data_IF_366186395122
#
_entry.id   IF_366186395122
#
_cell.length_a   1.000
_cell.length_b   1.000
_cell.length_c   1.000
_cell.angle_alpha   90.00
_cell.angle_beta   90.00
_cell.angle_gamma   90.00
#
_symmetry.space_group_name_H-M   'P 1'
#
loop_
_entity.id
_entity.type
_entity.pdbx_description
1 polymer ?
#
# COMPACT_ATOMS: atom_id res chain seq x y z
N UNK A 1 26.27 37.24 6.10
CA UNK A 1 25.25 38.44 5.83
C UNK A 1 24.08 37.81 4.19
N UNK A 2 23.57 36.45 4.60
CA UNK A 2 22.06 36.61 4.75
C UNK A 2 21.29 37.04 3.64
N UNK A 3 20.30 36.74 2.99
CA UNK A 3 19.20 35.85 3.20
C UNK A 3 18.63 34.89 1.47
N UNK A 4 18.58 33.60 1.77
CA UNK A 4 17.29 32.95 1.88
C UNK A 4 16.25 34.04 0.56
N UNK A 5 16.21 33.43 -0.64
CA UNK A 5 15.25 33.50 -2.00
C UNK A 5 14.07 32.31 -1.20
N UNK A 6 13.48 32.60 -0.36
CA UNK A 6 12.06 31.47 -0.16
C UNK A 6 12.16 30.32 -0.67
N UNK A 7 12.14 28.96 -0.22
CA UNK A 7 11.81 27.83 0.30
C UNK A 7 10.20 28.13 0.45
N UNK A 8 9.34 27.86 -0.64
CA UNK A 8 7.94 27.78 -0.44
C UNK A 8 7.62 26.79 -1.80
N UNK A 9 8.47 25.73 -1.42
CA UNK A 9 7.74 24.43 -2.02
C UNK A 9 7.52 23.48 -1.24
N UNK A 10 6.08 23.15 -0.69
CA UNK A 10 5.08 22.38 0.24
C UNK A 10 4.61 22.90 0.99
N UNK A 11 3.55 23.09 1.59
CA UNK A 11 2.35 22.42 2.14
C UNK A 11 1.35 22.86 2.43
N UNK A 12 0.45 22.72 1.58
CA UNK A 12 -1.11 22.19 1.80
C UNK A 12 -1.65 20.59 1.44
N UNK A 13 -1.89 19.87 2.45
CA UNK A 13 -2.67 19.10 2.42
C UNK A 13 -3.38 18.00 1.22
N UNK A 14 -2.76 16.65 1.37
CA UNK A 14 -3.60 16.04 0.52
C UNK A 14 -4.71 15.83 1.22
N UNK A 15 -5.83 16.83 0.58
CA UNK A 15 -7.19 16.73 1.16
C UNK A 15 -7.32 15.36 0.70
N UNK A 16 -6.89 13.93 0.85
CA UNK A 16 -8.03 12.95 0.97
C UNK A 16 -9.36 13.76 1.13
N UNK A 17 -10.16 14.63 0.31
CA UNK A 17 -11.70 14.67 0.55
C UNK A 17 -12.22 13.68 -0.30
N UNK A 18 -13.51 13.11 0.14
CA UNK A 18 -13.63 12.01 -0.31
C UNK A 18 -14.09 11.50 -1.74
N UNK A 19 -13.04 12.29 -2.93
CA UNK A 19 -13.27 12.31 -4.05
C UNK A 19 -11.66 11.63 -4.52
N UNK A 20 -10.65 11.32 -4.10
CA UNK A 20 -9.81 10.72 -4.24
C UNK A 20 -9.20 9.14 -4.12
N UNK A 21 -8.98 8.82 -4.75
CA UNK A 21 -8.41 7.17 -4.14
C UNK A 21 -7.48 6.83 -2.79
N UNK A 22 -8.69 6.17 -2.10
CA UNK A 22 -8.14 5.85 -0.48
C UNK A 22 -8.46 4.83 -0.53
N UNK A 23 -6.72 3.67 0.35
CA UNK A 23 -6.99 2.65 0.91
C UNK A 23 -7.96 2.94 1.88
N UNK A 24 -8.33 3.23 2.89
CA UNK A 24 -9.20 2.79 3.66
C UNK A 24 -10.69 2.70 2.93
N UNK A 25 -11.30 3.78 1.99
CA UNK A 25 -11.96 2.89 1.14
C UNK A 25 -12.55 1.88 0.50
N UNK A 26 -11.12 1.61 -0.18
CA UNK A 26 -10.51 0.11 -1.00
C UNK A 26 -10.85 -0.76 -0.26
N UNK A 27 -10.52 -1.23 0.59
CA UNK A 27 -10.83 -2.07 2.01
C UNK A 27 -11.92 -2.00 2.73
N UNK A 28 -12.58 -0.95 2.91
CA UNK A 28 -14.63 -0.90 2.96
C UNK A 28 -14.93 -1.97 2.27
N UNK A 29 -14.66 -1.21 0.68
CA UNK A 29 -15.66 -2.06 -0.43
C UNK A 29 -14.97 -3.91 -0.02
N UNK A 30 -13.96 -4.22 -0.23
CA UNK A 30 -13.33 -5.47 -0.09
C UNK A 30 -14.20 -6.20 1.23
N UNK A 31 -14.35 -5.04 2.20
CA UNK A 31 -14.93 -5.69 3.31
C UNK A 31 -16.82 -5.86 2.80
N UNK A 32 -17.02 -5.43 2.35
CA UNK A 32 -18.66 -5.40 1.94
C UNK A 32 -18.95 -6.47 0.64
N UNK A 33 -18.04 -6.99 0.40
CA UNK A 33 -18.26 -8.11 -1.08
C UNK A 33 -18.00 -6.58 -2.61
N UNK A 34 -18.06 -6.09 -2.24
CA UNK A 34 -17.63 -4.42 -3.65
C UNK A 34 -16.85 -4.95 -3.96
N UNK A 35 -16.23 -5.92 -4.90
CA UNK A 35 -14.88 -6.41 -5.47
C UNK A 35 -15.12 -5.11 -6.93
N UNK A 36 -15.57 -4.90 -7.39
CA UNK A 36 -15.75 -3.68 -8.85
C UNK A 36 -15.42 -2.68 -8.21
N UNK A 37 -15.70 -1.79 -6.68
CA UNK A 37 -15.39 -0.30 -6.49
C UNK A 37 -13.67 -0.54 -5.68
N UNK A 38 -13.55 -2.03 -5.03
CA UNK A 38 -11.99 -2.03 -4.37
C UNK A 38 -10.98 -1.91 -5.77
N UNK A 39 -11.24 -3.08 -7.11
CA UNK A 39 -10.65 -2.87 -8.12
C UNK A 39 -10.15 -1.65 -8.47
N UNK A 40 -11.08 -1.08 -8.87
CA UNK A 40 -11.51 0.49 -9.37
C UNK A 40 -10.57 1.04 -8.80
N UNK A 41 -10.79 1.22 -7.48
CA UNK A 41 -9.60 2.56 -6.55
C UNK A 41 -8.43 1.98 -6.63
N UNK A 42 -8.35 0.55 -6.38
CA UNK A 42 -6.77 -0.38 -6.67
C UNK A 42 -6.15 0.33 -8.12
N UNK A 43 -6.56 0.36 -9.42
CA UNK A 43 -6.40 0.78 -10.68
C UNK A 43 -6.00 2.41 -10.38
N UNK A 44 -6.76 3.35 -9.80
CA UNK A 44 -7.09 4.45 -9.25
C UNK A 44 -5.55 4.58 -8.44
N UNK A 45 -5.49 4.11 -7.44
CA UNK A 45 -4.32 4.19 -6.85
C UNK A 45 -2.91 3.88 -7.35
N UNK A 46 -2.61 2.84 -8.18
CA UNK A 46 -1.59 2.38 -9.09
C UNK A 46 -1.32 3.53 -10.35
N UNK A 47 -2.28 4.04 -10.75
CA UNK A 47 -2.27 5.18 -11.65
C UNK A 47 -1.89 6.31 -11.07
N UNK A 48 -2.45 6.55 -9.99
CA UNK A 48 -1.38 7.58 -9.45
C UNK A 48 -0.09 7.63 -8.88
N UNK A 49 0.20 6.61 -8.37
CA UNK A 49 1.79 6.24 -8.41
C UNK A 49 2.67 6.76 -9.44
N UNK A 50 1.99 6.83 -10.51
CA UNK A 50 2.89 7.96 -11.49
C UNK A 50 2.86 9.37 -11.57
N UNK A 51 2.49 9.52 -10.76
CA UNK A 51 2.33 10.88 -10.47
C UNK A 51 2.60 11.56 -9.64
N UNK A 52 2.07 10.96 -8.50
CA UNK A 52 2.92 11.12 -6.93
C UNK A 52 3.02 9.79 -5.87
N UNK A 53 3.85 10.00 -4.85
CA UNK A 53 4.01 9.13 -4.05
C UNK A 53 2.44 8.51 -3.45
N UNK A 54 2.41 7.15 -3.90
CA UNK A 54 2.02 5.86 -3.56
C UNK A 54 2.29 4.92 -2.85
N UNK A 55 1.63 4.21 -1.49
CA UNK A 55 2.77 3.60 -0.65
C UNK A 55 2.77 2.09 -1.16
N UNK A 56 3.54 1.26 -1.93
CA UNK A 56 3.44 -0.03 -2.26
C UNK A 56 3.26 -0.71 -1.55
N UNK A 57 3.24 -0.87 -0.10
CA UNK A 57 2.62 -1.58 0.44
C UNK A 57 1.14 -1.59 0.59
N UNK A 58 0.88 -0.53 0.82
CA UNK A 58 -0.92 0.07 0.60
C UNK A 58 -1.62 -0.77 -0.94
N UNK A 59 -0.68 -0.96 -1.69
CA UNK A 59 -1.28 -1.96 -3.24
C UNK A 59 -1.01 -3.00 -3.32
N UNK A 60 -0.18 -3.50 -1.87
CA UNK A 60 0.28 -5.17 -1.75
C UNK A 60 -0.98 -5.60 -1.33
N UNK A 61 -0.89 -4.69 -0.04
CA UNK A 61 -1.83 -5.51 0.85
C UNK A 61 -3.45 -5.19 0.65
N UNK A 62 -3.66 -4.19 -0.52
CA UNK A 62 -5.10 -4.01 -0.62
C UNK A 62 -4.96 -5.31 -1.79
N UNK A 63 -4.18 -5.80 -3.05
CA UNK A 63 -4.16 -7.13 -3.57
C UNK A 63 -4.68 -8.61 -2.59
N UNK A 64 -3.78 -8.53 -1.59
CA UNK A 64 -3.76 -9.41 -0.41
C UNK A 64 -5.33 -9.60 -0.12
N UNK A 65 -6.12 -8.94 0.15
CA UNK A 65 -7.39 -8.79 1.02
C UNK A 65 -8.38 -8.92 -0.33
N UNK A 66 -7.83 -8.83 -1.99
CA UNK A 66 -8.71 -9.29 -2.33
C UNK A 66 -8.75 -10.67 -2.97
N UNK A 67 -7.54 -11.37 -2.75
CA UNK A 67 -7.23 -13.01 -2.78
C UNK A 67 -6.34 -12.81 -4.21
N UNK A 68 -5.92 -11.82 -4.64
CA UNK A 68 -4.59 -11.65 -5.76
C UNK A 68 -3.18 -11.82 -5.23
N UNK A 69 -2.90 -12.78 -4.99
CA UNK A 69 -1.74 -13.31 -4.14
C UNK A 69 -0.22 -13.18 -4.98
N UNK A 70 -0.32 -13.39 -6.11
CA UNK A 70 0.84 -12.79 -7.07
C UNK A 70 1.32 -11.54 -7.24
N UNK A 71 0.14 -10.60 -7.14
CA UNK A 71 0.45 -9.42 -7.64
C UNK A 71 0.59 -8.59 -6.41
N UNK A 72 -0.25 -9.52 -4.93
CA UNK A 72 0.21 -8.69 -3.32
C UNK A 72 1.48 -8.97 -3.40
N UNK A 73 2.32 -10.13 -3.60
CA UNK A 73 3.53 -10.21 -3.78
C UNK A 73 4.98 -9.71 -4.19
N UNK A 74 4.25 -8.85 -5.63
CA UNK A 74 5.18 -8.39 -6.22
C UNK A 74 4.92 -6.76 -5.89
N UNK A 75 3.90 -6.42 -5.18
CA UNK A 75 3.91 -4.97 -4.72
C UNK A 75 4.47 -5.23 -3.25
N UNK A 76 4.67 -5.79 -2.60
CA UNK A 76 5.13 -6.56 -0.77
C UNK A 76 6.47 -6.28 -1.58
N UNK A 77 6.88 -7.18 -2.74
CA UNK A 77 8.37 -6.84 -2.84
C UNK A 77 9.08 -5.37 -3.34
N UNK A 78 7.81 -4.70 -4.02
CA UNK A 78 8.66 -3.56 -4.55
C UNK A 78 8.42 -2.67 -2.88
N UNK A 79 7.74 -3.06 -1.92
CA UNK A 79 7.72 -1.80 -0.56
C UNK A 79 8.92 -2.66 0.22
N UNK A 80 9.44 -3.87 0.09
CA UNK A 80 10.80 -4.55 0.26
C UNK A 80 12.14 -3.16 0.25
N UNK A 81 12.17 -2.91 -1.22
CA UNK A 81 12.51 -2.33 -1.60
C UNK A 81 12.60 -0.78 -1.76
N UNK A 82 11.54 -0.42 -1.34
CA UNK A 82 11.16 1.15 -1.17
C UNK A 82 11.54 1.52 0.04
N UNK A 83 11.54 0.26 1.24
CA UNK A 83 11.72 0.41 2.77
C UNK A 83 10.23 1.37 3.25
N UNK A 84 8.66 0.62 2.37
CA UNK A 84 7.91 1.40 2.84
C UNK A 84 7.62 0.73 4.34
N UNK A 85 7.22 2.36 4.91
CA UNK A 85 7.10 2.09 6.23
C UNK A 85 5.66 1.33 6.97
N UNK A 86 4.71 0.69 5.99
CA UNK A 86 3.57 -0.10 6.47
C UNK A 86 4.44 -1.53 6.87
N UNK A 87 5.68 -2.08 6.23
CA UNK A 87 6.30 -3.22 6.55
C UNK A 87 6.32 -3.40 7.96
N UNK A 88 6.20 -2.56 8.68
CA UNK A 88 6.24 -2.76 10.48
C UNK A 88 5.48 -3.57 10.39
N UNK A 89 3.91 -3.66 9.93
CA UNK A 89 2.66 -4.29 10.46
C UNK A 89 2.38 -5.58 9.22
N UNK A 90 3.72 -6.13 8.89
CA UNK A 90 3.38 -7.38 7.56
C UNK A 90 2.62 -8.29 8.47
N UNK A 91 3.82 -8.98 9.67
CA UNK A 91 3.38 -9.84 10.48
C UNK A 91 1.94 -9.99 11.51
N UNK A 92 1.15 -8.82 11.13
CA UNK A 92 -0.05 -8.35 12.20
C UNK A 92 -1.00 -8.29 11.41
N UNK A 93 -0.83 -7.40 10.45
CA UNK A 93 -1.95 -6.66 9.51
C UNK A 93 -3.14 -7.95 9.29
N UNK A 94 -4.57 -7.66 9.47
CA UNK A 94 -5.27 -8.77 8.90
C UNK A 94 -5.15 -8.96 7.72
N UNK A 95 -5.66 -7.60 6.75
CA UNK A 95 -5.40 -7.90 5.60
C UNK A 95 -4.42 -8.84 4.47
N UNK A 96 -3.53 -8.96 5.41
CA UNK A 96 -2.43 -10.22 4.70
C UNK A 96 -2.68 -11.43 5.04
N UNK A 97 -3.76 -11.86 5.71
CA UNK A 97 -4.11 -13.03 6.01
C UNK A 97 -4.30 -14.21 5.07
N UNK A 98 -4.83 -13.25 3.77
CA UNK A 98 -5.39 -14.46 2.60
C UNK A 98 -4.41 -15.00 1.75
N UNK A 99 -2.87 -14.37 2.35
CA UNK A 99 -1.64 -14.71 1.81
C UNK A 99 -1.26 -15.34 3.00
N UNK A 100 -0.71 -14.92 4.17
CA UNK A 100 -0.19 -16.24 4.86
C UNK A 100 0.05 -17.35 4.51
N UNK A 101 -0.92 -18.21 4.51
CA UNK A 101 -0.40 -19.78 4.14
C UNK A 101 0.43 -19.74 2.61
N UNK A 102 0.75 -18.93 1.95
CA UNK A 102 1.33 -19.12 0.95
C UNK A 102 2.89 -19.53 0.96
N UNK A 103 3.26 -20.27 0.30
CA UNK A 103 5.04 -20.74 1.11
C UNK A 103 6.17 -19.42 0.59
N UNK A 104 5.69 -18.19 -0.32
CA UNK A 104 6.27 -17.15 -0.51
C UNK A 104 6.51 -16.39 0.74
N UNK A 105 5.45 -16.13 1.89
CA UNK A 105 5.01 -15.67 2.89
C UNK A 105 6.06 -15.70 4.29
N UNK A 106 6.87 -16.78 4.28
CA UNK A 106 8.05 -16.89 5.17
C UNK A 106 8.99 -16.32 4.39
N UNK A 107 9.71 -16.19 3.15
CA UNK A 107 10.79 -15.95 2.55
C UNK A 107 10.52 -14.53 2.85
N UNK A 108 9.68 -13.78 2.46
CA UNK A 108 9.18 -12.04 2.64
C UNK A 108 9.31 -12.12 3.85
N UNK A 109 8.97 -12.49 4.99
CA UNK A 109 9.34 -11.97 6.57
C UNK A 109 10.58 -11.89 6.91
N UNK A 110 11.51 -13.28 6.53
CA UNK A 110 13.12 -13.80 6.29
C UNK A 110 13.60 -12.22 6.03
N UNK A 111 12.92 -11.48 4.88
CA UNK A 111 14.13 -10.62 4.28
C UNK A 111 14.13 -9.43 5.15
N UNK A 112 13.03 -9.23 5.79
CA UNK A 112 12.96 -8.07 6.76
C UNK A 112 13.65 -8.16 8.07
N UNK A 113 13.90 -9.47 8.12
CA UNK A 113 14.58 -9.85 9.88
C UNK A 113 13.47 -9.75 10.97
N UNK A 114 12.57 -10.00 10.70
CA UNK A 114 10.54 -10.51 11.50
C UNK A 114 10.38 -11.86 12.02
N UNK A 115 11.77 -12.84 11.28
CA UNK A 115 11.35 -14.59 11.48
C UNK A 115 12.18 -14.88 12.69
N UNK A 116 12.22 -13.77 13.87
CA UNK A 116 12.93 -13.95 15.01
C UNK A 116 12.33 -13.73 16.09
#
# INVERSE_FOLDING_TARGET
MKSVEAMTAERVVGSGGVAGPSFGLAHLAVGRGDEATARSMLAALTAARTTRVVSAWGIGALHASLGDADEAFRWLDTAVEEHATGLIFLRVHPRLDPIRPDPRYPALVSRLGLDR
#
